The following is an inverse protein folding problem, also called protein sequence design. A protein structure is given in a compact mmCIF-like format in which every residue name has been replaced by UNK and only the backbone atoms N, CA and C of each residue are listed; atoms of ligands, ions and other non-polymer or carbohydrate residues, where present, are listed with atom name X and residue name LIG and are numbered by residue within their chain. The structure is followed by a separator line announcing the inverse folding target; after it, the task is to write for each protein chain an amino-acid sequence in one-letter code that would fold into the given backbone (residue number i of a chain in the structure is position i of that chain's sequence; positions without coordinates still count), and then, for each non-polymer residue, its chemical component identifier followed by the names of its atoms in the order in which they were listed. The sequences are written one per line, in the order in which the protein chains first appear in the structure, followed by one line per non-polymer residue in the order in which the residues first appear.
data_IF_009639943330
#
_entry.id   IF_009639943330
#
_cell.length_a   1.000
_cell.length_b   1.000
_cell.length_c   1.000
_cell.angle_alpha   90.00
_cell.angle_beta   90.00
_cell.angle_gamma   90.00
#
_symmetry.space_group_name_H-M   'P 1'
#
loop_
_entity.id
_entity.type
_entity.pdbx_description
1 polymer ?
#
# COMPACT_ATOMS: atom_id res chain seq x y z
N UNK A 1 1.19 -19.61 -18.79
CA UNK A 1 0.01 -19.77 -18.57
C UNK A 1 -0.39 -19.91 -16.90
N UNK A 2 0.69 -19.36 -15.93
CA UNK A 2 0.68 -19.06 -14.63
C UNK A 2 -0.36 -18.43 -13.71
N UNK A 3 -1.65 -17.73 -14.73
CA UNK A 3 -2.53 -16.53 -14.12
C UNK A 3 -3.74 -17.12 -13.62
N UNK A 4 -4.44 -18.44 -14.04
CA UNK A 4 -5.32 -18.88 -14.01
C UNK A 4 -6.57 -18.72 -12.77
N UNK A 5 -5.24 -18.75 -11.33
CA UNK A 5 -5.68 -18.55 -10.12
C UNK A 5 -5.36 -17.61 -9.33
N UNK A 6 -5.78 -16.37 -9.69
CA UNK A 6 -5.80 -15.04 -9.22
C UNK A 6 -6.86 -14.70 -7.87
N UNK A 7 -7.27 -15.70 -7.23
CA UNK A 7 -8.07 -15.50 -6.25
C UNK A 7 -7.83 -15.14 -5.02
N UNK A 8 -6.02 -15.19 -4.72
CA UNK A 8 -5.95 -14.26 -3.93
C UNK A 8 -6.00 -12.76 -3.55
N UNK A 9 -6.35 -11.89 -4.53
CA UNK A 9 -6.94 -10.06 -4.77
C UNK A 9 -8.19 -10.11 -4.81
N UNK A 10 -8.97 -10.78 -4.14
CA UNK A 10 -10.30 -10.41 -3.34
C UNK A 10 -9.93 -9.17 -3.08
N UNK A 11 -10.96 -7.79 -4.27
CA UNK A 11 -11.00 -6.56 -4.18
C UNK A 11 -9.91 -6.09 -5.04
N UNK A 12 -9.33 -6.86 -6.30
CA UNK A 12 -8.59 -5.88 -7.10
C UNK A 12 -9.48 -5.94 -8.51
N UNK A 13 -9.53 -5.11 -8.88
CA UNK A 13 -10.20 -5.19 -10.52
C UNK A 13 -9.69 -3.89 -11.30
N UNK A 14 -9.38 -4.78 -12.86
CA UNK A 14 -9.18 -4.19 -13.79
C UNK A 14 -7.32 -3.96 -13.73
N UNK A 15 -6.52 -3.46 -14.64
CA UNK A 15 -5.09 -3.46 -14.65
C UNK A 15 -4.19 -4.22 -14.96
N UNK A 16 -3.18 -4.41 -15.53
CA UNK A 16 -1.79 -4.89 -15.97
C UNK A 16 -1.18 -5.72 -14.84
N UNK A 17 -1.10 -7.13 -14.89
CA UNK A 17 0.03 -7.62 -13.74
C UNK A 17 0.98 -8.33 -13.89
N UNK A 18 2.26 -8.16 -13.57
CA UNK A 18 3.34 -8.60 -13.52
C UNK A 18 3.87 -9.08 -12.44
N UNK A 19 4.54 -10.19 -12.91
CA UNK A 19 4.72 -11.52 -11.80
C UNK A 19 6.19 -11.70 -11.62
N UNK A 20 7.02 -12.07 -11.18
CA UNK A 20 8.61 -12.22 -11.49
C UNK A 20 8.57 -13.02 -9.91
N UNK A 21 9.72 -14.62 -9.88
CA UNK A 21 9.88 -15.16 -8.95
C UNK A 21 11.21 -15.78 -8.98
N UNK A 22 12.21 -15.80 -8.21
CA UNK A 22 13.44 -16.59 -8.23
C UNK A 22 13.47 -17.85 -6.92
N UNK A 23 13.70 -18.97 -7.49
CA UNK A 23 13.36 -19.72 -6.11
C UNK A 23 15.38 -20.44 -6.12
N UNK A 24 15.49 -20.32 -4.26
CA UNK A 24 16.78 -20.56 -4.38
C UNK A 24 16.97 -21.10 -2.61
N UNK A 25 17.83 -22.38 -2.61
CA UNK A 25 17.46 -22.73 -1.15
C UNK A 25 16.89 -22.81 -0.57
N UNK A 26 15.51 -23.23 -0.84
CA UNK A 26 13.95 -23.52 -0.56
C UNK A 26 13.58 -22.14 -0.13
N UNK A 27 13.68 -20.80 -0.49
CA UNK A 27 13.38 -19.76 -0.27
C UNK A 27 12.68 -19.21 -1.92
N UNK A 28 11.74 -18.69 -1.88
CA UNK A 28 11.15 -17.57 -3.27
C UNK A 28 11.32 -16.00 -2.82
N UNK A 29 11.83 -15.63 -3.47
CA UNK A 29 11.99 -13.97 -3.23
C UNK A 29 10.99 -13.64 -5.09
N UNK A 30 9.97 -12.98 -4.75
CA UNK A 30 8.88 -12.37 -5.75
C UNK A 30 8.57 -11.14 -5.61
N UNK A 31 8.80 -10.56 -6.96
CA UNK A 31 8.25 -9.02 -7.14
C UNK A 31 7.42 -9.38 -8.06
N UNK A 32 6.16 -8.59 -7.39
CA UNK A 32 4.90 -8.55 -7.73
C UNK A 32 4.78 -7.21 -7.82
N UNK A 33 4.15 -6.91 -9.65
CA UNK A 33 3.59 -5.15 -10.05
C UNK A 33 2.27 -5.20 -10.79
N UNK A 34 1.38 -4.36 -9.89
CA UNK A 34 0.10 -3.77 -11.00
C UNK A 34 0.26 -2.79 -11.23
N UNK A 35 -0.36 -2.26 -12.69
CA UNK A 35 -0.36 -0.90 -13.41
C UNK A 35 -1.62 -0.73 -13.14
N UNK A 36 -2.59 0.50 -13.20
CA UNK A 36 -3.86 0.72 -13.46
C UNK A 36 -5.11 -0.07 -13.33
N UNK A 37 -5.01 -0.01 -11.77
CA UNK A 37 -5.95 -1.10 -11.46
C UNK A 37 -6.82 -0.47 -10.44
N UNK A 38 -7.82 -0.78 -9.78
CA UNK A 38 -9.15 -0.72 -9.02
C UNK A 38 -8.97 -1.53 -7.89
N UNK A 39 -9.57 -0.40 -6.89
CA UNK A 39 -9.36 -1.55 -5.24
C UNK A 39 -10.70 -1.37 -4.69
N UNK A 40 -11.44 -2.39 -4.57
CA UNK A 40 -13.30 -2.68 -4.30
C UNK A 40 -13.03 -3.02 -3.35
N UNK A 41 -14.17 -3.12 -2.04
CA UNK A 41 -14.55 -4.40 -1.19
C UNK A 41 -13.42 -4.75 -0.46
N UNK A 42 -12.47 -3.93 -0.13
CA UNK A 42 -11.63 -4.32 0.74
C UNK A 42 -11.17 -4.22 2.48
N UNK A 43 -12.36 -4.85 3.28
CA UNK A 43 -12.25 -4.62 4.86
C UNK A 43 -11.29 -4.21 5.61
N UNK A 44 -10.08 -4.48 5.64
CA UNK A 44 -9.34 -3.95 6.27
C UNK A 44 -8.31 -2.54 5.65
N UNK A 45 -8.57 -2.31 4.37
CA UNK A 45 -8.48 -0.77 4.26
C UNK A 45 -9.86 0.04 4.62
N UNK A 46 -10.91 -0.35 3.86
CA UNK A 46 -11.69 0.29 4.75
C UNK A 46 -11.76 0.63 6.28
N UNK A 47 -11.46 0.08 7.27
CA UNK A 47 -11.37 0.08 8.42
C UNK A 47 -9.80 1.04 8.28
N UNK A 48 -9.01 1.22 8.45
CA UNK A 48 -7.57 1.88 8.26
C UNK A 48 -8.16 3.43 7.41
N UNK A 49 -8.96 3.63 6.69
CA UNK A 49 -9.44 4.71 6.15
C UNK A 49 -10.41 5.33 7.05
N UNK A 50 -11.52 4.89 7.87
CA UNK A 50 -12.20 5.38 8.34
C UNK A 50 -11.45 5.89 10.59
N UNK A 51 -10.66 4.75 10.73
CA UNK A 51 -9.64 5.21 11.48
C UNK A 51 -9.04 5.95 11.29
N UNK A 52 -8.42 6.34 10.46
CA UNK A 52 -7.58 7.86 9.95
C UNK A 52 -8.56 9.16 9.49
N UNK A 53 -9.69 8.84 10.09
CA UNK A 53 -10.89 9.78 9.36
C UNK A 53 -10.49 10.75 8.25
N UNK A 54 -10.92 9.43 6.91
CA UNK A 54 -10.89 9.42 5.90
C UNK A 54 -12.04 8.85 5.36
N UNK A 55 -12.96 9.11 6.01
CA UNK A 55 -14.53 8.67 5.69
C UNK A 55 -14.80 8.92 3.89
N UNK A 56 -14.76 9.50 3.54
CA UNK A 56 -14.91 9.80 2.16
C UNK A 56 -13.89 9.38 0.88
N UNK A 57 -12.62 8.68 1.36
CA UNK A 57 -12.06 7.93 0.83
C UNK A 57 -12.55 6.36 0.80
N UNK A 58 -13.27 6.31 1.98
CA UNK A 58 -13.70 5.06 2.39
C UNK A 58 -14.88 4.52 2.24
N UNK A 59 -15.47 5.49 1.56
CA UNK A 59 -16.83 5.54 0.58
C UNK A 59 -16.59 5.02 -0.60
N UNK A 60 -15.81 5.25 -1.55
CA UNK A 60 -15.60 4.86 -2.72
C UNK A 60 -15.10 3.47 -2.71
N UNK A 61 -14.63 2.85 -1.56
CA UNK A 61 -14.20 2.15 -1.80
C UNK A 61 -15.45 0.73 -1.74
N UNK A 62 -16.40 1.02 -1.25
CA UNK A 62 -17.75 0.30 -1.11
C UNK A 62 -18.64 0.47 -2.76
N UNK A 63 -18.00 1.92 -2.94
CA UNK A 63 -18.91 2.38 -4.00
C UNK A 63 -17.98 1.90 -5.46
N UNK A 64 -17.54 3.38 -6.14
CA UNK A 64 -16.70 3.00 -7.56
C UNK A 64 -15.56 2.29 -7.76
N UNK A 65 -15.03 1.77 -6.12
CA UNK A 65 -13.65 1.64 -6.09
C UNK A 65 -12.24 2.89 -6.01
N UNK A 66 -11.28 2.27 -5.36
CA UNK A 66 -10.23 3.65 -5.45
C UNK A 66 -9.01 3.29 -6.52
N UNK A 67 -9.08 4.07 -7.46
CA UNK A 67 -7.50 3.93 -8.59
C UNK A 67 -6.50 3.84 -7.90
N UNK A 68 -5.69 3.45 -8.45
CA UNK A 68 -3.79 3.10 -8.21
C UNK A 68 -3.40 2.94 -9.57
N UNK A 69 -2.29 3.93 -9.74
CA UNK A 69 -1.71 3.71 -11.02
C UNK A 69 -0.77 3.11 -10.74
N UNK A 70 0.00 2.42 -9.42
CA UNK A 70 1.19 1.76 -9.12
C UNK A 70 0.91 0.88 -8.30
N UNK A 71 1.13 -0.35 -8.24
CA UNK A 71 1.44 -1.27 -7.13
C UNK A 71 2.43 -2.12 -7.24
N UNK A 72 4.06 -2.29 -6.05
CA UNK A 72 5.00 -2.94 -5.88
C UNK A 72 4.81 -3.96 -4.88
N UNK A 73 5.08 -4.79 -4.66
CA UNK A 73 5.18 -5.86 -3.46
C UNK A 73 6.34 -6.42 -3.78
N UNK A 74 7.60 -6.16 -2.99
CA UNK A 74 8.74 -6.90 -2.70
C UNK A 74 8.53 -8.28 -1.68
N UNK A 75 8.46 -9.39 -1.84
CA UNK A 75 8.62 -10.43 -1.05
C UNK A 75 9.19 -11.67 -0.83
N UNK A 76 9.50 -12.17 0.52
CA UNK A 76 10.48 -13.49 0.17
C UNK A 76 9.46 -14.44 1.25
N UNK A 77 9.12 -15.50 0.65
CA UNK A 77 8.74 -16.82 1.24
C UNK A 77 9.36 -18.06 1.59
N UNK A 78 9.51 -18.59 2.83
CA UNK A 78 10.25 -19.55 3.51
C UNK A 78 9.03 -20.72 4.10
N UNK A 79 8.70 -21.49 3.80
CA UNK A 79 7.46 -22.86 4.40
C UNK A 79 6.45 -21.59 4.19
N UNK A 80 5.53 -22.11 5.76
CA UNK A 80 4.46 -20.86 5.76
C UNK A 80 4.75 -19.18 5.92
N UNK A 81 5.90 -19.16 6.28
CA UNK A 81 6.73 -17.88 6.25
C UNK A 81 6.66 -16.88 5.26
N UNK A 82 5.75 -15.41 4.77
CA UNK A 82 6.11 -14.97 4.17
C UNK A 82 6.56 -13.09 4.88
N UNK A 83 7.83 -12.82 4.39
CA UNK A 83 8.40 -11.43 4.77
C UNK A 83 8.14 -10.58 3.62
N UNK A 84 7.14 -9.60 3.98
CA UNK A 84 7.19 -8.60 3.01
C UNK A 84 7.93 -7.30 3.12
N UNK A 85 9.11 -6.99 2.31
CA UNK A 85 10.21 -6.46 2.68
C UNK A 85 9.86 -5.15 2.41
N UNK A 86 8.87 -4.74 1.00
CA UNK A 86 8.26 -3.28 0.64
C UNK A 86 7.34 -3.66 0.11
N UNK A 87 5.92 -2.99 0.52
CA UNK A 87 4.67 -2.55 -0.58
C UNK A 87 4.46 -1.31 -0.75
N UNK A 88 4.48 -0.93 -1.76
CA UNK A 88 3.90 0.38 -2.33
C UNK A 88 2.60 0.56 -3.08
N UNK A 89 1.51 1.07 -2.65
CA UNK A 89 0.82 1.49 -3.98
C UNK A 89 0.35 3.01 -4.21
N UNK A 90 0.49 3.60 -5.01
CA UNK A 90 0.29 4.80 -5.78
C UNK A 90 -1.00 5.39 -6.11
N UNK A 91 -1.62 6.63 -6.15
CA UNK A 91 -3.08 6.15 -6.58
C UNK A 91 -3.27 8.30 -6.34
N UNK A 92 -4.46 8.76 -7.08
CA UNK A 92 -4.92 9.72 -7.01
C UNK A 92 -5.55 10.34 -6.14
N UNK A 93 -6.20 9.39 -5.24
CA UNK A 93 -7.12 9.62 -3.64
C UNK A 93 -6.03 9.16 -2.80
N UNK A 94 -5.25 8.41 -2.77
CA UNK A 94 -4.42 8.12 -1.74
C UNK A 94 -2.91 7.34 -2.08
N UNK A 95 -1.79 7.46 -1.01
CA UNK A 95 -0.98 6.58 -1.19
C UNK A 95 -0.77 5.58 -0.44
N UNK A 96 0.01 4.79 -0.05
CA UNK A 96 0.36 3.28 0.77
C UNK A 96 1.36 2.92 0.56
N UNK A 97 2.60 2.99 1.75
CA UNK A 97 3.57 1.88 1.96
C UNK A 97 3.36 0.75 3.00
N UNK A 98 3.83 -0.34 3.10
CA UNK A 98 3.82 -1.46 4.55
C UNK A 98 4.92 -2.12 3.98
N UNK A 99 5.49 -2.45 4.89
CA UNK A 99 6.09 -3.87 5.40
C UNK A 99 5.55 -4.67 6.58
N UNK A 100 6.43 -5.83 6.60
CA UNK A 100 5.84 -6.56 7.69
C UNK A 100 5.99 -8.27 7.12
N UNK A 101 5.19 -9.27 8.20
CA UNK A 101 5.59 -10.22 7.52
C UNK A 101 4.10 -11.27 8.05
N UNK A 102 4.14 -12.53 7.22
CA UNK A 102 2.48 -13.46 7.20
C UNK A 102 3.26 -14.59 7.52
N UNK A 103 2.97 -15.43 8.97
CA UNK A 103 3.04 -16.62 8.97
C UNK A 103 1.52 -17.16 8.92
N UNK A 104 1.38 -18.02 8.08
CA UNK A 104 0.06 -18.35 7.18
C UNK A 104 -0.76 -19.48 8.33
N UNK A 105 -2.15 -18.99 8.55
CA UNK A 105 -3.36 -19.06 9.23
C UNK A 105 -2.54 -18.80 10.58
N UNK A 106 -1.24 -18.56 10.88
CA UNK A 106 -1.00 -17.81 12.69
C UNK A 106 -0.86 -16.96 12.88
N UNK A 107 -0.46 -15.85 12.08
CA UNK A 107 0.21 -13.86 12.52
C UNK A 107 0.70 -13.58 11.52
N UNK A 108 -0.57 -12.31 11.41
CA UNK A 108 -0.09 -10.96 10.33
C UNK A 108 0.43 -10.22 11.33
N UNK A 109 1.47 -9.85 10.89
CA UNK A 109 2.26 -8.12 11.57
C UNK A 109 2.86 -7.49 10.10
N UNK A 110 2.03 -6.02 10.23
CA UNK A 110 2.24 -5.62 8.91
C UNK A 110 2.11 -4.03 9.27
N UNK A 111 2.88 -3.23 8.90
CA UNK A 111 3.04 -1.45 9.48
C UNK A 111 3.63 -1.00 8.20
N UNK A 112 2.80 0.17 8.53
CA UNK A 112 2.64 1.33 6.87
C UNK A 112 2.59 2.71 7.30
N UNK A 113 2.47 3.05 5.88
CA UNK A 113 2.15 4.83 6.34
C UNK A 113 1.27 5.19 5.25
N UNK A 114 0.01 6.00 4.95
CA UNK A 114 -0.98 6.31 4.41
C UNK A 114 -0.83 7.75 4.42
N UNK A 115 -0.83 8.23 2.76
CA UNK A 115 -0.93 9.57 2.20
C UNK A 115 -1.87 9.69 1.73
N UNK A 116 -2.99 10.55 2.33
CA UNK A 116 -3.93 10.89 1.27
C UNK A 116 -3.55 12.29 0.64
N UNK A 117 -3.98 12.25 -0.90
CA UNK A 117 -3.44 13.01 -2.02
C UNK A 117 -4.20 14.80 -1.32
N UNK A 118 -5.43 14.52 -0.58
CA UNK A 118 -5.91 15.67 -0.04
C UNK A 118 -4.44 16.76 0.44
N UNK A 119 -3.80 16.21 1.10
CA UNK A 119 -2.64 16.30 1.55
C UNK A 119 -1.59 17.43 1.08
N UNK A 120 -1.50 16.72 -0.30
CA UNK A 120 -0.81 16.83 -0.81
C UNK A 120 -1.26 18.23 -2.14
N UNK A 121 -2.13 18.34 -2.14
CA UNK A 121 -3.09 18.63 -3.04
C UNK A 121 -3.48 19.72 -3.79
N UNK A 122 -3.30 20.99 -3.82
CA UNK A 122 -2.78 22.42 -4.80
C UNK A 122 -2.07 21.86 -5.86
N UNK A 123 -1.40 21.30 -6.01
CA UNK A 123 0.08 21.21 -6.82
C UNK A 123 0.42 19.88 -7.50
N UNK A 124 0.03 19.19 -6.97
CA UNK A 124 0.24 17.80 -8.14
C UNK A 124 -0.23 17.57 -9.30
N UNK A 125 -1.66 17.75 -9.14
CA UNK A 125 -2.43 18.02 -10.68
C UNK A 125 -1.10 18.79 -11.76
N UNK A 126 -0.22 19.02 -11.59
CA UNK A 126 0.90 19.46 -12.44
C UNK A 126 1.96 18.93 -12.92
N UNK A 127 2.49 17.97 -11.54
CA UNK A 127 3.75 17.50 -12.05
C UNK A 127 3.69 16.32 -12.37
N UNK A 128 4.52 16.09 -13.79
CA UNK A 128 4.88 15.23 -14.69
C UNK A 128 5.81 14.05 -13.60
N UNK A 129 6.50 14.30 -12.64
CA UNK A 129 6.76 13.78 -11.69
C UNK A 129 6.78 13.80 -10.08
N UNK A 130 6.26 12.56 -9.40
CA UNK A 130 6.06 13.02 -7.80
C UNK A 130 7.68 13.47 -7.14
N UNK A 131 8.68 13.37 -7.87
CA UNK A 131 10.17 13.03 -7.55
C UNK A 131 10.14 14.78 -7.12
N UNK A 132 10.12 15.30 -8.06
CA UNK A 132 10.89 16.95 -7.80
C UNK A 132 9.77 17.91 -6.48
N UNK A 133 8.48 17.23 -6.19
CA UNK A 133 7.98 18.42 -5.10
C UNK A 133 8.33 17.68 -3.63
N UNK A 134 8.68 16.43 -3.71
CA UNK A 134 9.22 16.66 -1.70
C UNK A 134 10.09 16.90 -2.07
N UNK A 135 11.25 16.81 -2.39
CA UNK A 135 12.51 17.45 -2.85
C UNK A 135 12.76 18.77 -2.97
N UNK A 136 11.84 20.06 -3.70
CA UNK A 136 12.05 20.99 -3.46
C UNK A 136 11.00 22.03 -2.58
N UNK A 137 11.49 22.97 -1.73
CA UNK A 137 11.35 24.19 -1.44
C UNK A 137 10.16 24.12 -0.54
N UNK A 138 9.34 23.44 0.12
CA UNK A 138 8.39 23.44 0.95
C UNK A 138 8.52 21.98 1.88
N UNK A 139 9.75 21.55 2.65
CA UNK A 139 9.20 20.96 3.38
C UNK A 139 9.17 21.12 5.01
N UNK A 140 8.29 22.80 4.70
CA UNK A 140 7.93 23.19 6.51
C UNK A 140 6.41 23.29 6.35
N UNK A 141 5.82 22.87 4.98
CA UNK A 141 4.23 22.92 5.43
C UNK A 141 3.96 21.46 5.48
N UNK A 142 3.37 20.46 6.39
CA UNK A 142 3.89 19.31 6.95
C UNK A 142 2.76 18.45 5.86
N UNK A 143 3.55 17.24 4.65
CA UNK A 143 2.62 16.49 4.55
C UNK A 143 2.09 15.60 5.48
N UNK A 144 0.54 15.62 5.74
CA UNK A 144 0.00 15.10 6.97
C UNK A 144 -0.17 13.28 6.23
N UNK A 145 0.51 12.67 7.02
CA UNK A 145 0.41 11.20 6.71
C UNK A 145 -0.05 10.70 8.09
N UNK A 146 -0.69 9.32 7.46
CA UNK A 146 -1.13 8.02 8.89
C UNK A 146 0.19 7.20 8.95
N UNK A 147 0.49 6.78 10.03
CA UNK A 147 1.02 5.81 10.47
C UNK A 147 -0.09 4.38 10.86
N UNK A 148 0.18 3.23 10.23
CA UNK A 148 -0.90 2.51 11.02
C UNK A 148 0.24 0.93 11.25
N UNK A 149 -0.51 0.12 11.95
CA UNK A 149 -0.33 -1.28 12.33
C UNK A 149 -1.43 -2.16 12.12
N UNK A 150 -1.00 -3.20 11.33
CA UNK A 150 -2.02 -4.50 10.91
C UNK A 150 -1.80 -5.47 11.91
N UNK A 151 -1.88 -6.07 13.05
CA UNK A 151 -1.54 -7.55 13.76
C UNK A 151 -2.34 -8.02 14.18
N UNK A 152 -2.33 -9.81 14.31
CA UNK A 152 -3.69 -10.38 14.40
C UNK A 152 -3.45 -12.27 13.99
N UNK A 153 -4.02 -12.67 14.03
CA UNK A 153 -4.33 -13.95 13.59
C UNK A 153 -5.53 -13.65 12.33
N UNK A 154 -5.56 -14.49 11.50
CA UNK A 154 -6.03 -13.89 10.21
C UNK A 154 -7.37 -13.85 10.24
N UNK A 155 -8.10 -14.29 10.93
CA UNK A 155 -9.80 -14.19 11.44
C UNK A 155 -10.16 -12.85 12.87
N UNK A 156 -8.69 -12.59 13.36
CA UNK A 156 -8.95 -11.37 14.48
C UNK A 156 -7.76 -10.21 14.10
N UNK A 157 -7.80 -9.82 12.96
CA UNK A 157 -7.02 -8.69 12.78
C UNK A 157 -7.34 -7.70 13.80
N UNK A 158 -5.93 -6.91 14.55
CA UNK A 158 -6.45 -5.47 15.13
C UNK A 158 -5.29 -4.91 14.55
N UNK A 159 -6.44 -3.49 13.98
CA UNK A 159 -5.56 -2.38 13.19
C UNK A 159 -5.63 -1.09 14.20
N UNK A 160 -4.83 -0.41 13.63
CA UNK A 160 -4.13 0.60 14.58
C UNK A 160 -3.95 2.09 13.88
N UNK A 161 -4.01 3.35 14.18
CA UNK A 161 -3.32 4.03 13.58
C UNK A 161 -3.09 5.23 14.47
N UNK A 162 -1.94 5.79 13.89
CA UNK A 162 -1.28 7.39 14.40
C UNK A 162 -1.25 8.23 13.51
N UNK A 163 -1.68 9.48 13.74
CA UNK A 163 -1.40 10.77 12.80
C UNK A 163 -0.24 11.22 13.01
N UNK A 164 0.55 11.40 11.59
CA UNK A 164 2.62 11.77 11.84
C UNK A 164 1.99 13.09 11.13
N UNK A 165 2.73 14.02 11.56
CA UNK A 165 2.73 15.44 11.18
C UNK A 165 3.50 15.71 10.07
N UNK A 166 4.60 14.69 10.06
CA UNK A 166 6.06 14.84 9.22
C UNK A 166 6.26 13.85 8.74
N UNK A 167 5.98 13.39 7.28
CA UNK A 167 6.57 12.01 6.90
C UNK A 167 8.39 12.12 7.04
N UNK A 168 8.64 10.29 6.79
CA UNK A 168 10.13 10.71 7.29
C UNK A 168 10.64 10.14 5.38
N UNK A 169 12.03 10.66 6.02
CA UNK A 169 12.71 11.02 4.90
C UNK A 169 12.27 9.30 3.88
N UNK A 170 12.56 8.26 4.61
CA UNK A 170 12.42 7.11 3.67
C UNK A 170 10.88 6.36 2.95
N UNK A 171 10.04 7.20 3.06
CA UNK A 171 8.67 7.24 2.69
C UNK A 171 8.79 8.09 1.69
N UNK A 172 9.42 9.16 1.31
CA UNK A 172 10.07 10.23 0.97
C UNK A 172 10.78 9.71 -0.36
N UNK A 173 11.51 9.10 -0.32
CA UNK A 173 13.09 8.45 -1.44
C UNK A 173 12.55 7.64 -2.13
N UNK A 174 11.34 7.21 -1.77
CA UNK A 174 11.22 5.93 -2.48
C UNK A 174 9.37 5.78 -3.50
N UNK A 175 8.28 7.30 -2.81
CA UNK A 175 7.64 7.58 -3.54
C UNK A 175 7.89 7.89 -5.07
N UNK A 176 9.83 8.21 -4.95
CA UNK A 176 10.70 8.94 -5.90
C UNK A 176 11.10 8.61 -7.01
N UNK A 177 11.17 7.26 -6.48
CA UNK A 177 12.60 5.74 -7.88
C UNK A 177 11.18 5.64 -8.23
#
# INVERSE_FOLDING_TARGET
PFIKNFKFIKGFKEGKLIYEALNYEGKTKSNLKIIDFKVQEVPVLAKLLTLASLQGIADLLTGEGIRFTDFEMDYETLGDNTKIKEMYAIGPAISLMMEGYIVKDELTSLKGTLVPATTVNKTISKIPMLGEILVGKKIGEGVFGVSFKIKGPPKKLKTSVNPIKTLTPRFITRTLE
#
